data_IF_166386698158
#
_entry.id   IF_166386698158
#
_cell.length_a   1.000
_cell.length_b   1.000
_cell.length_c   1.000
_cell.angle_alpha   90.00
_cell.angle_beta   90.00
_cell.angle_gamma   90.00
#
_symmetry.space_group_name_H-M   'P 1'
#
loop_
_entity.id
_entity.type
_entity.pdbx_description
1 polymer ?
#
# COMPACT_ATOMS: atom_id res chain seq x y z
N UNK A 1 4.76 3.08 33.99
CA UNK A 1 4.99 2.15 33.40
C UNK A 1 6.50 1.88 32.61
N UNK A 2 7.13 0.74 33.01
CA UNK A 2 8.46 0.62 33.13
C UNK A 2 8.82 0.39 31.57
N UNK A 3 9.58 0.54 31.23
CA UNK A 3 9.78 0.27 29.01
C UNK A 3 10.33 -1.34 28.98
N UNK A 4 10.42 -2.18 30.00
CA UNK A 4 10.23 -3.88 29.73
C UNK A 4 8.35 -3.91 29.82
N UNK A 5 7.51 -3.04 30.66
CA UNK A 5 6.27 -2.94 30.44
C UNK A 5 5.82 -2.80 29.10
N UNK A 6 6.06 -1.57 28.31
CA UNK A 6 6.03 -0.89 26.91
C UNK A 6 6.54 -2.16 26.01
N UNK A 7 8.09 -2.72 26.25
CA UNK A 7 7.91 -3.61 25.10
C UNK A 7 7.58 -5.22 25.05
N UNK A 8 6.94 -5.49 25.94
CA UNK A 8 6.02 -6.56 26.36
C UNK A 8 4.71 -6.34 25.70
N UNK A 9 4.09 -5.22 25.65
CA UNK A 9 2.46 -4.80 25.35
C UNK A 9 3.12 -4.63 23.74
N UNK A 10 4.32 -4.19 23.13
CA UNK A 10 4.26 -3.68 21.75
C UNK A 10 4.43 -5.29 21.52
N UNK A 11 4.79 -6.05 22.13
CA UNK A 11 5.48 -7.28 21.22
C UNK A 11 3.84 -8.36 21.32
N UNK A 12 2.99 -8.16 22.25
CA UNK A 12 1.66 -8.39 22.52
C UNK A 12 1.30 -7.93 20.91
N UNK A 13 1.00 -6.48 20.52
CA UNK A 13 0.35 -5.84 19.60
C UNK A 13 1.09 -5.98 18.45
N UNK A 14 2.19 -7.22 18.34
CA UNK A 14 2.92 -7.51 16.75
C UNK A 14 1.14 -8.62 16.03
N UNK A 15 0.82 -9.16 16.96
CA UNK A 15 0.42 -10.45 16.78
C UNK A 15 -1.40 -9.37 16.42
N UNK A 16 -1.63 -8.15 16.18
CA UNK A 16 -2.85 -7.67 16.01
C UNK A 16 -2.32 -7.40 13.99
N UNK A 17 -0.49 -7.01 14.16
CA UNK A 17 -0.35 -6.90 12.41
C UNK A 17 -0.33 -7.55 12.08
N UNK A 18 -1.09 -7.75 11.17
CA UNK A 18 -1.15 -9.23 10.35
C UNK A 18 -1.54 -8.54 9.29
N UNK A 19 -1.06 -9.62 7.86
CA UNK A 19 -1.95 -9.25 6.53
C UNK A 19 -3.86 -9.29 6.96
N UNK A 20 -4.23 -8.83 6.05
CA UNK A 20 -5.62 -9.74 5.57
C UNK A 20 -5.79 -10.57 5.31
N UNK A 21 -6.55 -11.70 5.85
CA UNK A 21 -6.68 -12.85 5.21
C UNK A 21 -7.63 -12.92 3.84
N UNK A 22 -7.63 -13.64 2.60
CA UNK A 22 -7.70 -13.21 1.84
C UNK A 22 -8.94 -14.11 1.66
N UNK A 23 -9.85 -14.65 2.40
CA UNK A 23 -10.87 -15.32 2.79
C UNK A 23 -11.56 -14.07 3.56
N UNK A 24 -11.33 -12.99 3.82
CA UNK A 24 -12.31 -12.40 4.89
C UNK A 24 -12.34 -11.12 3.80
N UNK A 25 -12.22 -10.82 2.72
CA UNK A 25 -12.04 -9.99 1.66
C UNK A 25 -13.24 -10.28 0.98
N UNK A 26 -14.29 -8.66 0.91
CA UNK A 26 -15.43 -9.49 -0.14
C UNK A 26 -15.42 -9.57 -1.06
N UNK A 27 -16.26 -10.74 -2.04
CA UNK A 27 -16.67 -11.53 -3.08
C UNK A 27 -17.57 -10.18 -3.85
N UNK A 28 -18.10 -9.41 -3.46
CA UNK A 28 -18.56 -8.37 -3.90
C UNK A 28 -17.93 -7.24 -3.96
N UNK A 29 -18.04 -6.88 -5.73
CA UNK A 29 -17.78 -5.46 -5.70
C UNK A 29 -18.44 -4.26 -4.92
N UNK A 30 -17.32 -3.29 -4.61
CA UNK A 30 -17.15 -2.06 -3.16
C UNK A 30 -17.29 -0.74 -3.99
N UNK A 31 -18.25 -0.09 -3.48
CA UNK A 31 -18.32 1.58 -3.67
C UNK A 31 -17.19 2.04 -2.88
N UNK A 32 -16.42 3.48 -3.11
CA UNK A 32 -15.20 4.46 -2.56
C UNK A 32 -15.22 3.73 -1.11
N UNK A 33 -16.64 4.18 -0.82
CA UNK A 33 -16.68 3.94 0.78
C UNK A 33 -16.92 3.02 1.66
N UNK A 34 -17.48 2.09 0.90
CA UNK A 34 -16.73 1.17 1.19
C UNK A 34 -15.48 0.37 1.67
N UNK A 35 -14.78 0.61 0.44
CA UNK A 35 -13.49 0.20 0.62
C UNK A 35 -12.69 1.14 1.42
N UNK A 36 -12.74 2.37 1.73
CA UNK A 36 -12.23 2.80 2.52
C UNK A 36 -11.85 2.45 3.82
N UNK A 37 -14.27 2.31 4.05
CA UNK A 37 -14.44 1.52 5.45
C UNK A 37 -13.85 0.22 5.96
N UNK A 38 -14.00 -0.67 4.92
CA UNK A 38 -13.02 -1.90 4.63
C UNK A 38 -11.88 -1.89 5.46
N UNK A 39 -10.93 -0.93 4.50
CA UNK A 39 -9.65 -1.37 4.83
C UNK A 39 -9.39 -0.43 6.16
N UNK A 40 -10.18 0.92 6.52
CA UNK A 40 -9.88 1.53 8.19
C UNK A 40 -10.28 0.31 8.78
N UNK A 41 -11.51 -0.98 9.26
CA UNK A 41 -11.62 -1.57 9.87
C UNK A 41 -10.50 -2.79 10.14
N UNK A 42 -9.97 -3.47 8.89
CA UNK A 42 -8.43 -4.30 9.41
C UNK A 42 -7.30 -3.91 9.20
N UNK A 43 -7.17 -2.82 8.96
CA UNK A 43 -5.75 -2.17 9.44
C UNK A 43 -5.44 -0.45 10.06
N UNK A 44 -6.63 -0.36 10.68
CA UNK A 44 -6.77 0.74 11.35
C UNK A 44 -6.29 0.37 12.72
N UNK A 45 -6.06 -0.25 13.35
CA UNK A 45 -5.42 -0.66 14.62
C UNK A 45 -4.07 -0.55 14.68
N UNK A 46 -3.18 -0.55 13.47
CA UNK A 46 -2.03 -0.06 13.12
C UNK A 46 -1.49 1.38 13.04
N UNK A 47 -2.55 2.45 12.93
CA UNK A 47 -2.75 3.46 12.85
C UNK A 47 -2.14 4.13 14.22
N UNK A 48 -0.80 4.63 14.00
CA UNK A 48 -0.23 5.85 15.46
C UNK A 48 -1.13 6.62 16.10
N UNK A 49 -2.51 7.22 15.50
CA UNK A 49 -3.24 8.06 16.03
C UNK A 49 -4.95 7.85 15.87
N UNK A 50 -5.46 7.88 17.01
CA UNK A 50 -6.79 7.89 16.69
C UNK A 50 -7.78 7.62 15.37
N UNK A 51 -7.66 9.02 14.52
CA UNK A 51 -7.78 10.04 13.94
C UNK A 51 -6.86 9.50 12.31
N UNK A 52 -6.07 8.61 12.32
CA UNK A 52 -4.74 7.91 11.27
C UNK A 52 -6.10 6.68 10.38
N UNK A 53 -6.72 7.56 8.84
CA UNK A 53 -6.81 7.03 8.24
C UNK A 53 -5.98 6.27 7.42
N UNK A 54 -5.86 4.91 7.46
CA UNK A 54 -4.89 4.49 6.64
C UNK A 54 -5.20 4.57 4.90
N UNK A 55 -6.15 4.59 4.32
CA UNK A 55 -6.51 5.05 3.12
C UNK A 55 -7.57 6.54 2.75
N UNK A 56 -7.47 7.31 2.89
CA UNK A 56 -8.52 7.97 1.80
C UNK A 56 -9.25 7.83 0.34
N UNK A 57 -9.69 8.50 0.22
CA UNK A 57 -10.74 8.85 -0.84
C UNK A 57 -9.92 9.36 -2.15
N UNK A 58 -8.73 10.17 -1.20
CA UNK A 58 -8.01 11.29 -2.41
C UNK A 58 -6.82 10.30 -2.65
N UNK A 59 -6.66 9.38 -1.87
CA UNK A 59 -5.01 8.78 -2.13
C UNK A 59 -5.51 7.35 -3.05
N UNK A 60 -6.83 6.95 -3.01
CA UNK A 60 -7.15 5.71 -3.77
C UNK A 60 -7.07 6.72 -5.05
N UNK A 61 -7.94 8.18 -5.20
CA UNK A 61 -8.21 8.38 -6.56
C UNK A 61 -6.96 8.80 -7.06
N UNK A 62 -5.60 9.78 -6.27
CA UNK A 62 -4.26 9.58 -6.94
C UNK A 62 -3.62 8.35 -7.51
N UNK A 63 -4.10 7.11 -6.67
CA UNK A 63 -3.34 6.04 -7.40
C UNK A 63 -3.45 5.62 -8.54
N UNK A 64 -5.04 5.78 -8.78
CA UNK A 64 -5.90 5.30 -10.14
C UNK A 64 -5.61 6.49 -11.30
N UNK A 65 -5.64 7.73 -11.07
CA UNK A 65 -4.43 8.70 -11.87
C UNK A 65 -3.16 8.61 -12.33
N UNK A 66 -2.52 7.90 -11.12
CA UNK A 66 -1.15 7.55 -11.55
C UNK A 66 -1.09 6.38 -11.77
N UNK A 67 -1.47 5.53 -12.66
CA UNK A 67 -1.82 4.29 -12.90
C UNK A 67 -0.90 2.84 -11.87
N UNK A 68 -1.39 3.62 -10.51
CA UNK A 68 -0.67 2.50 -9.96
C UNK A 68 -1.66 1.28 -8.73
N UNK A 69 -3.10 1.82 -9.20
CA UNK A 69 -4.26 1.14 -9.45
C UNK A 69 -5.34 1.15 -10.68
N UNK A 70 -5.46 0.00 -11.15
CA UNK A 70 -6.39 -0.09 -12.47
C UNK A 70 -7.60 0.54 -12.00
N UNK A 71 -8.16 1.57 -13.39
CA UNK A 71 -9.76 1.92 -12.86
C UNK A 71 -10.72 1.30 -12.35
N UNK A 72 -11.72 1.91 -11.08
CA UNK A 72 -12.81 0.72 -11.23
C UNK A 72 -13.62 1.09 -12.22
N UNK A 73 -14.44 0.04 -11.88
CA UNK A 73 -15.54 -0.26 -13.24
C UNK A 73 -16.96 0.18 -12.64
N UNK A 74 -17.52 1.25 -13.38
CA UNK A 74 -19.06 1.21 -13.09
C UNK A 74 -19.05 1.99 -11.40
N UNK A 75 -17.62 2.82 -10.78
CA UNK A 75 -17.15 3.15 -10.17
C UNK A 75 -17.26 2.13 -8.86
N UNK A 76 -16.98 1.09 -8.90
CA UNK A 76 -16.95 0.16 -8.01
C UNK A 76 -15.48 -0.21 -8.41
N UNK A 77 -15.06 -1.24 -7.21
CA UNK A 77 -13.65 -1.78 -6.82
C UNK A 77 -13.74 -3.29 -6.64
N UNK A 78 -13.35 -4.22 -7.62
CA UNK A 78 -13.16 -5.46 -7.13
C UNK A 78 -12.52 -5.88 -6.23
N UNK A 79 -12.66 -7.06 -5.97
CA UNK A 79 -11.52 -7.83 -4.47
C UNK A 79 -9.92 -7.44 -4.68
N UNK A 80 -9.74 -7.76 -6.64
CA UNK A 80 -8.44 -7.75 -7.24
C UNK A 80 -7.97 -6.23 -6.43
N UNK A 81 -8.81 -5.18 -6.86
CA UNK A 81 -8.56 -3.48 -6.53
C UNK A 81 -8.12 -3.68 -5.05
N UNK A 82 -9.19 -4.09 -4.22
CA UNK A 82 -8.44 -3.95 -2.54
C UNK A 82 -7.07 -5.28 -2.62
N UNK A 83 -7.09 -5.64 -2.94
CA UNK A 83 -5.28 -7.03 -2.84
C UNK A 83 -4.46 -5.57 -2.95
N UNK A 84 -4.75 -5.16 -4.07
CA UNK A 84 -3.63 -3.76 -4.48
C UNK A 84 -3.82 -2.84 -3.59
N UNK A 85 -4.45 -2.21 -3.70
CA UNK A 85 -4.57 -1.30 -1.92
C UNK A 85 -3.83 -1.44 -1.03
N UNK A 86 -4.11 -3.00 -0.32
CA UNK A 86 -3.31 -3.94 0.76
C UNK A 86 -1.68 -3.96 0.42
N UNK A 87 -1.30 -4.24 -0.91
CA UNK A 87 -0.05 -4.26 -1.12
C UNK A 87 0.42 -2.96 -1.38
N UNK A 88 0.11 -1.51 -1.93
CA UNK A 88 0.24 -0.24 -1.71
C UNK A 88 0.40 0.61 -0.35
N UNK A 89 -0.44 -0.14 0.50
CA UNK A 89 -0.37 -0.25 1.90
C UNK A 89 0.67 -0.52 2.69
N UNK A 90 1.24 -1.36 2.56
CA UNK A 90 2.52 -1.81 3.13
C UNK A 90 3.52 -1.16 2.71
N UNK A 91 3.70 -1.10 1.26
CA UNK A 91 4.86 -0.41 0.39
C UNK A 91 5.04 0.70 0.69
N UNK A 92 4.21 2.05 0.84
CA UNK A 92 3.93 3.03 0.84
C UNK A 92 4.94 3.44 2.27
N UNK A 93 5.14 2.67 3.08
CA UNK A 93 5.98 2.92 4.26
C UNK A 93 7.58 2.68 3.94
N UNK A 94 7.95 2.07 2.65
CA UNK A 94 9.46 1.60 3.06
C UNK A 94 9.88 2.26 1.45
N UNK A 95 8.59 2.27 0.26
CA UNK A 95 9.50 2.53 -1.01
C UNK A 95 9.02 4.05 -1.37
N UNK A 96 8.90 4.42 -2.76
CA UNK A 96 8.54 5.47 -3.54
C UNK A 96 7.72 5.25 -4.09
N UNK A 97 6.36 6.23 -4.57
CA UNK A 97 5.87 5.75 -5.57
C UNK A 97 6.04 5.15 -6.65
N UNK A 98 7.24 6.00 -7.20
CA UNK A 98 7.83 5.46 -8.92
C UNK A 98 8.03 3.89 -8.31
N UNK A 99 9.00 3.77 -7.43
CA UNK A 99 9.10 2.07 -7.20
C UNK A 99 8.08 1.32 -6.97
N UNK A 100 6.87 1.59 -6.12
CA UNK A 100 5.57 0.95 -6.03
C UNK A 100 5.20 0.54 -7.55
N UNK A 101 5.68 1.88 -8.33
CA UNK A 101 4.22 1.56 -9.65
C UNK A 101 5.16 0.79 -10.16
N UNK A 102 6.72 0.90 -10.33
CA UNK A 102 7.06 -0.07 -11.03
C UNK A 102 7.36 -1.51 -10.97
N UNK A 103 7.02 -1.78 -9.78
CA UNK A 103 6.72 -3.17 -9.15
C UNK A 103 5.09 -3.90 -9.09
N UNK A 104 4.10 -2.55 -8.81
CA UNK A 104 2.87 -2.99 -9.50
C UNK A 104 2.40 -3.20 -11.29
N UNK A 105 2.95 -2.52 -11.93
CA UNK A 105 2.76 -2.30 -13.37
C UNK A 105 2.60 -3.50 -14.00
N UNK A 106 3.43 -4.80 -14.05
CA UNK A 106 3.98 -6.03 -14.67
C UNK A 106 2.74 -6.97 -13.88
N UNK A 107 2.54 -6.50 -12.53
CA UNK A 107 1.48 -7.72 -12.01
C UNK A 107 0.46 -7.20 -12.42
N UNK A 108 -0.26 -5.84 -12.60
CA UNK A 108 -1.53 -5.65 -13.02
C UNK A 108 -1.69 -5.73 -14.67
N UNK A 109 -0.77 -5.57 -14.73
CA UNK A 109 -0.76 -6.00 -16.80
C UNK A 109 -1.03 -7.15 -17.22
N UNK A 110 -0.23 -7.90 -16.18
CA UNK A 110 -0.05 -9.22 -16.71
C UNK A 110 -1.28 -10.01 -15.83
N UNK A 111 -1.50 -10.12 -15.17
CA UNK A 111 -2.93 -10.43 -13.85
C UNK A 111 -3.96 -9.94 -13.42
N UNK A 112 -3.92 -8.66 -13.36
CA UNK A 112 -5.29 -8.28 -13.23
C UNK A 112 -6.68 -8.67 -14.16
N UNK A 113 -7.77 -9.05 -13.85
CA UNK A 113 -8.90 -9.27 -14.20
C UNK A 113 -8.87 -10.12 -14.87
N UNK A 114 -7.50 -11.42 -14.81
CA UNK A 114 -7.32 -12.45 -15.67
C UNK A 114 -7.50 -13.80 -15.31
N UNK A 115 -8.02 -14.43 -15.55
CA UNK A 115 -8.04 -15.96 -15.56
C UNK A 115 -7.07 -16.85 -15.52
N UNK A 116 -6.48 -17.60 -14.81
CA UNK A 116 -5.38 -18.63 -15.21
C UNK A 116 -4.81 -19.01 -14.28
N UNK A 117 -3.36 -19.62 -13.95
CA UNK A 117 -2.76 -20.43 -13.16
C UNK A 117 -2.09 -19.43 -12.01
N UNK A 118 -1.84 -18.03 -12.39
CA UNK A 118 -1.68 -17.59 -11.78
C UNK A 118 -2.54 -15.81 -11.30
N UNK A 119 -2.99 -15.98 -10.40
CA UNK A 119 -4.00 -14.51 -10.19
C UNK A 119 -3.17 -13.52 -9.12
N UNK A 120 -3.77 -12.51 -8.92
CA UNK A 120 -3.47 -11.51 -7.73
C UNK A 120 -3.84 -12.19 -6.81
N UNK A 121 -4.60 -12.90 -5.98
CA UNK A 121 -5.84 -13.40 -5.10
C UNK A 121 -4.81 -14.42 -4.76
N UNK A 122 -4.11 -15.32 -5.38
CA UNK A 122 -3.05 -16.15 -5.65
C UNK A 122 -1.70 -16.11 -4.82
N UNK A 123 -1.08 -14.42 -5.72
CA UNK A 123 0.11 -14.25 -5.00
C UNK A 123 -0.33 -13.85 -4.21
N UNK A 124 -1.09 -13.33 -3.54
CA UNK A 124 -1.02 -12.33 -2.31
C UNK A 124 -1.48 -13.86 -1.45
N UNK A 125 -2.34 -14.82 -1.36
CA UNK A 125 -2.10 -15.79 -0.56
C UNK A 125 -1.02 -16.49 -0.24
N UNK A 126 -0.39 -16.67 -1.42
CA UNK A 126 1.63 -17.32 -1.75
C UNK A 126 1.89 -16.07 -0.81
N UNK A 127 1.67 -15.14 -0.47
CA UNK A 127 2.47 -14.08 -0.07
C UNK A 127 2.25 -14.37 1.84
N UNK A 128 0.88 -13.80 1.74
CA UNK A 128 0.36 -13.93 3.15
C UNK A 128 0.58 -15.07 4.36
N UNK A 129 0.57 -16.00 3.47
CA UNK A 129 1.25 -17.55 3.96
C UNK A 129 2.54 -17.82 4.58
N UNK A 130 3.49 -16.82 3.68
CA UNK A 130 4.66 -17.07 3.96
C UNK A 130 5.29 -15.71 5.43
N UNK A 131 4.18 -14.65 5.37
CA UNK A 131 4.18 -13.59 6.98
C UNK A 131 3.87 -14.13 7.71
N UNK A 132 2.39 -15.19 7.94
CA UNK A 132 2.51 -15.70 9.25
C UNK A 132 3.24 -16.25 10.15
N UNK A 133 4.32 -17.10 9.14
CA UNK A 133 5.23 -17.88 10.02
C UNK A 133 6.72 -16.47 10.42
N UNK A 134 6.84 -15.65 9.69
CA UNK A 134 7.29 -14.48 10.30
C UNK A 134 7.44 -13.61 11.88
N UNK A 135 6.08 -13.84 12.16
CA UNK A 135 5.88 -12.76 13.65
C UNK A 135 6.47 -13.35 14.64
N UNK A 136 6.61 -14.38 15.23
CA UNK A 136 7.63 -14.78 15.93
C UNK A 136 8.55 -14.96 15.59
N UNK A 137 9.53 -14.74 14.53
CA UNK A 137 10.93 -14.79 14.30
C UNK A 137 11.17 -12.89 14.86
N UNK A 138 10.83 -12.24 14.21
CA UNK A 138 10.49 -10.69 14.31
C UNK A 138 10.61 -10.29 15.98
N UNK A 139 9.34 -10.86 16.52
CA UNK A 139 9.15 -10.75 18.13
C UNK A 139 10.10 -11.32 19.15
N UNK A 140 11.21 -12.91 18.55
CA UNK A 140 12.64 -12.90 19.07
C UNK A 140 13.64 -11.88 18.79
N UNK A 141 13.55 -11.56 17.44
CA UNK A 141 14.95 -10.33 17.16
C UNK A 141 14.18 -9.22 18.02
N UNK A 142 13.43 -8.38 18.00
CA UNK A 142 13.13 -6.93 18.85
C UNK A 142 13.40 -7.47 20.60
N UNK A 143 12.95 -8.84 20.89
CA UNK A 143 13.25 -9.21 22.83
C UNK A 143 15.14 -9.31 22.85
N UNK A 144 15.57 -9.31 21.75
CA UNK A 144 17.13 -10.11 21.50
C UNK A 144 17.43 -8.67 21.90
N UNK A 145 17.25 -7.82 21.01
CA UNK A 145 17.76 -6.06 20.59
C UNK A 145 17.67 -5.43 22.32
N UNK A 146 16.40 -5.34 22.61
CA UNK A 146 16.15 -5.01 23.60
C UNK A 146 17.04 -5.21 25.16
N UNK A 147 17.25 -6.79 25.12
CA UNK A 147 17.75 -7.14 26.04
C UNK A 147 18.94 -6.98 26.41
N UNK A 148 19.52 -6.84 24.58
CA UNK A 148 21.41 -6.05 24.42
C UNK A 148 21.77 -4.82 24.91
N UNK A 149 20.69 -4.13 24.71
CA UNK A 149 20.43 -2.69 24.67
C UNK A 149 20.65 -2.23 26.71
N UNK A 150 19.63 -3.12 26.94
CA UNK A 150 19.62 -3.09 28.18
C UNK A 150 20.78 -3.35 29.21
N UNK A 151 21.87 -4.15 28.71
CA UNK A 151 22.84 -4.43 29.15
C UNK A 151 23.80 -3.83 29.26
N UNK A 152 23.50 -2.97 27.81
CA UNK A 152 24.78 -1.90 27.51
C UNK A 152 25.04 -0.64 28.85
N UNK A 153 24.30 -0.23 29.83
CA UNK A 153 23.84 1.19 30.37
C UNK A 153 23.94 0.49 32.01
N UNK A 154 24.55 0.70 32.64
CA UNK A 154 24.63 0.18 34.34
C UNK A 154 23.87 1.54 35.04
N UNK A 155 22.71 1.49 35.95
CA UNK A 155 22.64 2.08 36.70
C UNK A 155 20.71 2.21 36.79
N UNK A 156 19.79 2.65 37.63
CA UNK A 156 18.73 3.17 37.26
C UNK A 156 18.16 4.31 37.51
N UNK A 157 18.98 5.37 37.11
CA UNK A 157 18.73 6.76 37.08
C UNK A 157 18.39 6.70 35.51
N UNK A 158 17.57 8.13 35.29
CA UNK A 158 16.85 8.59 33.99
C UNK A 158 17.84 8.92 32.79
N UNK A 159 19.23 8.75 33.31
CA UNK A 159 20.35 9.38 32.09
C UNK A 159 20.16 7.95 31.45
N UNK A 160 20.32 6.86 32.24
CA UNK A 160 21.02 5.24 31.76
C UNK A 160 19.83 4.81 30.89
N UNK A 161 18.47 5.06 31.65
CA UNK A 161 16.99 4.87 31.34
C UNK A 161 16.64 5.33 29.67
N UNK A 162 17.32 6.95 29.36
CA UNK A 162 17.45 7.22 27.67
C UNK A 162 18.25 6.71 27.30
N UNK A 163 19.46 6.19 27.75
CA UNK A 163 20.23 5.69 26.74
C UNK A 163 20.09 4.16 26.29
N UNK A 164 19.65 3.38 27.02
CA UNK A 164 18.72 2.09 26.91
C UNK A 164 17.85 2.41 25.42
N UNK A 165 16.99 3.09 26.25
CA UNK A 165 15.80 3.20 24.89
C UNK A 165 16.26 4.02 23.84
N UNK A 166 17.09 5.01 23.84
CA UNK A 166 17.66 5.30 22.90
C UNK A 166 18.52 4.25 21.89
N UNK A 167 19.11 3.07 22.49
CA UNK A 167 20.05 2.77 21.74
C UNK A 167 19.24 1.23 21.19
N UNK A 168 18.21 1.11 21.82
CA UNK A 168 17.05 0.39 21.35
C UNK A 168 16.21 0.87 19.95
N UNK A 169 15.82 2.03 20.19
CA UNK A 169 15.45 2.71 18.92
C UNK A 169 15.82 2.68 17.74
N UNK A 170 17.67 2.90 18.11
CA UNK A 170 18.75 3.38 17.16
C UNK A 170 18.73 1.76 16.42
N UNK A 171 18.93 0.73 17.17
CA UNK A 171 18.70 -0.80 16.17
C UNK A 171 17.49 -0.99 15.63
N UNK A 172 16.24 -0.89 16.20
CA UNK A 172 15.61 -0.97 14.99
C UNK A 172 15.41 -0.14 13.84
N UNK A 173 15.91 1.17 14.07
CA UNK A 173 16.01 1.73 13.15
C UNK A 173 17.04 1.18 12.23
N UNK A 174 18.32 0.95 12.65
CA UNK A 174 19.05 0.48 11.39
C UNK A 174 18.64 -0.82 10.74
N UNK A 175 17.64 -1.73 11.59
CA UNK A 175 17.43 -2.76 10.57
C UNK A 175 16.56 -2.04 9.78
N UNK A 176 15.84 -1.26 9.48
CA UNK A 176 14.94 -0.98 8.88
C UNK A 176 15.65 0.08 7.74
N UNK A 177 16.40 0.42 8.01
CA UNK A 177 17.65 1.57 6.79
C UNK A 177 17.78 0.26 6.17
N UNK A 178 18.76 -0.81 6.84
CA UNK A 178 19.26 -1.97 5.81
C UNK A 178 18.14 -2.82 5.10
N UNK A 179 17.84 -3.22 5.52
CA UNK A 179 15.87 -3.74 4.65
C UNK A 179 15.47 -2.68 3.69
N UNK A 180 15.26 -1.52 3.94
CA UNK A 180 14.99 -0.54 2.97
C UNK A 180 16.38 -0.61 1.84
N UNK A 181 17.30 -0.28 2.03
CA UNK A 181 18.19 -0.59 1.29
C UNK A 181 18.30 -1.55 0.32
N UNK A 182 18.26 -2.84 0.81
CA UNK A 182 18.44 -4.20 0.31
C UNK A 182 16.76 -4.15 -0.54
N UNK A 183 15.63 -4.00 -0.68
CA UNK A 183 14.44 -3.77 -1.02
C UNK A 183 15.22 -2.37 -2.44
N UNK A 184 15.34 -1.62 -2.06
CA UNK A 184 15.58 -0.15 -3.25
C UNK A 184 16.79 -1.00 -4.47
N UNK A 185 17.84 -1.55 -4.09
CA UNK A 185 18.71 -1.97 -4.78
C UNK A 185 18.23 -3.36 -5.58
N UNK A 186 17.17 -4.19 -5.28
CA UNK A 186 16.54 -5.48 -5.81
C UNK A 186 15.75 -4.46 -6.69
N UNK A 187 14.81 -3.35 -6.75
CA UNK A 187 13.79 -2.86 -7.69
C UNK A 187 14.86 -2.48 -8.87
N UNK A 188 16.20 -1.63 -8.22
CA UNK A 188 16.68 -0.94 -9.45
C UNK A 188 16.95 -2.04 -9.99
N UNK A 189 17.91 -3.14 -9.63
CA UNK A 189 18.52 -4.48 -10.55
C UNK A 189 17.33 -4.98 -11.27
N UNK A 190 15.72 -4.89 -11.23
CA UNK A 190 15.00 -5.54 -12.04
C UNK A 190 14.35 -4.74 -12.91
N UNK A 191 14.34 -2.68 -12.25
CA UNK A 191 13.98 -1.96 -13.43
C UNK A 191 15.44 -2.26 -14.60
N UNK A 192 16.64 -2.26 -14.18
CA UNK A 192 17.29 -2.20 -15.08
C UNK A 192 17.84 -3.23 -16.00
N UNK A 193 17.09 -4.46 -15.52
CA UNK A 193 16.77 -5.52 -16.56
C UNK A 193 15.18 -6.01 -17.05
N UNK A 194 14.52 -5.12 -16.85
CA UNK A 194 13.06 -4.99 -17.38
C UNK A 194 12.36 -3.91 -17.69
N UNK A 195 12.76 -2.68 -17.15
CA UNK A 195 12.39 -1.87 -16.85
C UNK A 195 11.90 -0.92 -18.46
N UNK A 196 12.49 -1.14 -19.65
CA UNK A 196 12.40 -0.85 -20.85
C UNK A 196 11.50 -1.25 -21.62
N UNK A 197 11.11 -2.85 -21.14
CA UNK A 197 9.98 -3.33 -21.79
C UNK A 197 9.12 -3.61 -21.10
N UNK A 198 8.35 -3.35 -19.61
CA UNK A 198 7.54 -3.17 -18.67
C UNK A 198 6.41 -1.85 -19.03
N UNK A 199 7.10 -0.50 -19.66
CA UNK A 199 6.80 0.42 -20.13
C UNK A 199 5.86 0.18 -21.36
N UNK A 200 6.75 -0.16 -22.31
CA UNK A 200 6.22 -0.28 -24.02
C UNK A 200 4.47 -0.55 -23.64
N UNK A 201 4.46 -1.57 -23.35
CA UNK A 201 2.83 -1.92 -23.08
C UNK A 201 1.77 -0.90 -22.79
N UNK A 202 2.21 -0.37 -22.30
CA UNK A 202 1.15 0.86 -21.69
C UNK A 202 0.63 2.01 -22.28
N UNK A 203 1.54 2.51 -23.70
CA UNK A 203 1.90 3.38 -24.27
C UNK A 203 0.36 3.19 -25.51
N UNK A 204 0.33 1.88 -25.70
CA UNK A 204 -1.10 1.50 -26.69
C UNK A 204 -2.21 1.21 -26.20
N UNK A 205 -2.65 1.27 -25.15
CA UNK A 205 -3.95 1.15 -24.37
C UNK A 205 -4.41 2.76 -24.24
N UNK A 206 -3.65 3.33 -24.28
CA UNK A 206 -4.25 4.87 -23.73
C UNK A 206 -4.33 5.50 -24.94
N UNK A 207 -4.14 5.20 -26.31
CA UNK A 207 -4.67 5.91 -27.33
C UNK A 207 -5.47 5.72 -28.50
N UNK A 208 -6.23 4.38 -28.12
CA UNK A 208 -7.20 4.23 -28.81
C UNK A 208 -8.90 4.73 -28.63
N UNK A 209 -9.20 5.24 -27.50
CA UNK A 209 -10.29 5.57 -26.91
C UNK A 209 -10.28 7.15 -27.02
N UNK A 210 -10.16 7.86 -27.75
CA UNK A 210 -10.98 9.41 -28.14
C UNK A 210 -11.80 8.67 -28.86
N UNK A 211 -12.69 8.54 -28.35
CA UNK A 211 -14.26 8.28 -28.65
C UNK A 211 -14.74 9.97 -29.29
N UNK A 212 -15.03 9.97 -30.70
CA UNK A 212 -14.89 11.07 -31.45
C UNK A 212 -16.61 11.68 -30.31
N UNK A 213 -16.83 13.29 -30.02
CA UNK A 213 -17.56 13.53 -29.80
C UNK A 213 -18.27 14.37 -30.92
N UNK A 214 -19.65 13.85 -31.37
CA UNK A 214 -20.34 14.50 -32.08
C UNK A 214 -20.43 15.99 -32.06
N UNK A 215 -19.91 16.68 -33.22
CA UNK A 215 -20.31 18.06 -33.16
C UNK A 215 -21.32 18.54 -33.46
N UNK A 216 -21.82 19.33 -32.13
CA UNK A 216 -23.25 19.92 -31.99
C UNK A 216 -22.73 21.09 -33.68
N UNK A 217 -23.55 20.95 -34.39
CA UNK A 217 -24.18 21.63 -35.54
C UNK A 217 -25.11 23.12 -34.94
N UNK A 218 -24.24 24.12 -35.13
CA UNK A 218 -25.02 25.10 -34.72
C UNK A 218 -26.18 25.65 -35.62
N UNK A 219 -27.29 25.62 -35.55
CA UNK A 219 -28.54 25.94 -35.83
C UNK A 219 -28.45 27.57 -35.03
N UNK A 220 -27.87 28.27 -35.24
CA UNK A 220 -28.04 29.94 -35.00
C UNK A 220 -28.50 30.77 -36.36
N UNK A 221 -29.67 30.76 -36.72
CA UNK A 221 -30.22 32.07 -37.17
C UNK A 221 -31.49 32.53 -37.35
N UNK A 222 -32.21 33.24 -37.18
CA UNK A 222 -33.26 34.19 -37.62
C UNK A 222 -34.42 33.70 -36.75
N UNK A 223 -34.22 34.39 -35.95
CA UNK A 223 -35.59 35.25 -35.29
C UNK A 223 -35.06 37.14 -34.45
N UNK A 224 -35.13 37.78 -35.46
CA UNK A 224 -35.02 38.98 -35.55
C UNK A 224 -35.29 39.93 -36.52
N UNK A 225 -36.71 40.12 -37.12
CA UNK A 225 -37.04 40.82 -37.78
C UNK A 225 -38.80 40.73 -37.88
N UNK A 226 -39.20 41.47 -37.19
CA UNK A 226 -40.85 42.03 -37.16
C UNK A 226 -41.62 42.58 -35.68
N UNK A 227 -40.89 43.89 -35.58
CA UNK A 227 -41.65 44.58 -34.38
C UNK A 227 -41.24 45.79 -34.82
N UNK A 228 -41.78 46.26 -35.98
CA UNK A 228 -41.90 48.22 -35.71
C UNK A 228 -42.56 48.25 -37.55
N UNK A 229 -43.85 47.91 -37.26
CA UNK A 229 -44.66 49.48 -37.79
C UNK A 229 -46.01 49.19 -36.59
#
# INVERSE_FOLDING_TARGET
MTNEDIVKKLIDDLDRIGTIDPDDLPDIDLYMEQVTGFIDSRLGSSARTADGRILTKTMINNYAKNDLLPPPVKKKYSKEHLLILIFIYYFKHVMSINDIQSMLDPLTSKYFGKNGSMTIEKLYRDVSALEQGGIDDIKKDVLQKYENAEKLYDGDDEEAEFLRTFTFIFELSYDIYVRKRMIESLIDNYNAKYGENAFKNHSVHSATEKVKRPERSGKKSEIKRRKMK
#
